data_IF_015454928934
#
_entry.id   IF_015454928934
#
_cell.length_a   1.000
_cell.length_b   1.000
_cell.length_c   1.000
_cell.angle_alpha   90.00
_cell.angle_beta   90.00
_cell.angle_gamma   90.00
#
_symmetry.space_group_name_H-M   'P 1'
#
loop_
_entity.id
_entity.type
_entity.pdbx_description
1 polymer ?
#
# COMPACT_ATOMS: atom_id res chain seq x y z
N UNK A 1 -28.48 34.33 26.53
CA UNK A 1 -27.51 34.52 26.44
C UNK A 1 -27.17 32.82 26.40
N UNK A 2 -26.80 32.42 25.40
CA UNK A 2 -26.50 30.63 25.39
C UNK A 2 -25.27 31.09 24.83
N UNK A 3 -24.02 30.37 25.98
CA UNK A 3 -22.62 30.72 25.65
C UNK A 3 -22.15 29.26 24.52
N UNK A 4 -21.38 30.09 23.76
CA UNK A 4 -20.73 29.64 22.55
C UNK A 4 -19.64 28.40 23.28
N UNK A 5 -20.43 27.07 22.94
CA UNK A 5 -18.98 26.15 23.56
C UNK A 5 -17.79 26.31 23.18
N UNK A 6 -16.98 26.62 23.62
CA UNK A 6 -15.65 25.80 23.67
C UNK A 6 -15.31 25.29 22.34
N UNK A 7 -14.75 25.50 21.54
CA UNK A 7 -14.23 24.67 20.25
C UNK A 7 -13.43 23.43 20.87
N UNK A 8 -12.93 23.22 21.38
CA UNK A 8 -12.25 22.01 22.07
C UNK A 8 -13.59 21.00 22.74
N UNK A 9 -14.48 21.40 23.24
CA UNK A 9 -15.71 20.60 23.79
C UNK A 9 -16.17 20.15 22.42
N UNK A 10 -16.29 20.71 21.21
CA UNK A 10 -16.82 20.24 20.08
C UNK A 10 -16.08 19.21 19.33
N UNK A 11 -14.59 19.72 19.75
CA UNK A 11 -13.99 18.59 18.58
C UNK A 11 -13.88 17.50 19.79
N UNK A 12 -13.69 17.13 20.77
CA UNK A 12 -13.84 16.02 21.40
C UNK A 12 -14.37 15.08 21.58
N UNK A 13 -16.35 15.43 20.84
CA UNK A 13 -17.55 14.56 20.83
C UNK A 13 -17.42 14.42 19.55
N UNK A 14 -16.86 15.38 17.93
CA UNK A 14 -16.99 15.07 17.07
C UNK A 14 -15.30 13.82 16.96
N UNK A 15 -14.80 13.84 17.45
CA UNK A 15 -13.22 12.80 17.67
C UNK A 15 -13.97 11.43 18.60
N UNK A 16 -14.60 12.02 19.03
CA UNK A 16 -14.95 10.74 19.94
C UNK A 16 -16.06 9.98 19.27
N UNK A 17 -17.22 10.29 18.18
CA UNK A 17 -17.54 10.34 17.47
C UNK A 17 -17.34 9.39 16.20
N UNK A 18 -16.44 9.83 15.68
CA UNK A 18 -15.46 9.48 13.86
C UNK A 18 -15.06 7.84 14.92
N UNK A 19 -14.37 7.82 16.45
CA UNK A 19 -13.88 6.81 16.61
C UNK A 19 -14.06 5.74 16.95
N UNK A 20 -15.71 5.71 17.54
CA UNK A 20 -16.53 5.20 17.51
C UNK A 20 -17.18 4.32 16.58
N UNK A 21 -17.39 5.15 15.01
CA UNK A 21 -17.74 4.72 13.73
C UNK A 21 -16.58 4.09 13.44
N UNK A 22 -15.40 4.03 13.33
CA UNK A 22 -14.11 3.59 12.58
C UNK A 22 -13.52 2.37 13.47
N UNK A 23 -14.02 2.11 15.07
CA UNK A 23 -13.43 1.27 16.13
C UNK A 23 -14.15 0.08 15.41
N UNK A 24 -15.15 -0.52 15.31
CA UNK A 24 -15.65 -2.16 14.56
C UNK A 24 -14.95 -2.51 13.41
N UNK A 25 -14.71 -1.56 12.28
CA UNK A 25 -13.90 -1.84 11.26
C UNK A 25 -12.53 -2.13 11.59
N UNK A 26 -11.73 -1.32 12.43
CA UNK A 26 -10.50 -1.53 13.36
C UNK A 26 -10.04 -2.58 13.82
N UNK A 27 -11.18 -3.49 14.70
CA UNK A 27 -11.59 -4.77 15.17
C UNK A 27 -11.64 -5.77 14.57
N UNK A 28 -12.08 -5.80 13.45
CA UNK A 28 -12.59 -6.74 12.36
C UNK A 28 -11.38 -7.37 11.45
N UNK A 29 -10.91 -5.84 11.19
CA UNK A 29 -9.14 -5.87 10.71
C UNK A 29 -8.36 -6.08 11.27
N UNK A 30 -8.12 -5.92 12.78
CA UNK A 30 -7.04 -6.75 13.45
C UNK A 30 -7.99 -7.78 13.55
N UNK A 31 -8.70 -8.69 13.64
CA UNK A 31 -9.42 -9.65 13.53
C UNK A 31 -9.04 -10.64 12.61
N UNK A 32 -9.00 -10.45 11.37
CA UNK A 32 -8.79 -11.10 10.15
C UNK A 32 -7.08 -11.04 10.00
N UNK A 33 -6.43 -10.08 10.13
CA UNK A 33 -4.94 -9.55 9.86
C UNK A 33 -4.17 -10.28 11.13
N UNK A 34 -4.58 -10.60 12.28
CA UNK A 34 -4.42 -11.65 13.41
C UNK A 34 -4.26 -13.07 12.55
N UNK A 35 -5.60 -13.39 12.16
CA UNK A 35 -6.00 -14.77 11.68
C UNK A 35 -5.01 -15.07 10.26
N UNK A 36 -4.69 -14.29 9.52
CA UNK A 36 -4.10 -14.26 8.06
C UNK A 36 -2.48 -14.56 8.87
N UNK A 37 -1.97 -13.59 9.90
CA UNK A 37 -0.51 -13.58 10.51
C UNK A 37 -0.49 -14.99 11.39
N UNK A 38 -1.59 -15.69 12.15
CA UNK A 38 -1.16 -17.38 11.67
C UNK A 38 -0.87 -18.04 10.91
N UNK A 39 -1.65 -17.72 9.83
CA UNK A 39 -1.18 -18.52 8.41
C UNK A 39 -0.05 -18.34 7.99
N UNK A 40 0.48 -17.42 7.53
CA UNK A 40 2.02 -17.15 7.28
C UNK A 40 3.24 -17.60 8.41
N UNK A 41 3.40 -18.36 8.25
CA UNK A 41 4.25 -18.96 9.56
C UNK A 41 5.82 -18.19 9.03
N UNK A 42 7.16 -18.30 9.95
CA UNK A 42 7.89 -17.40 9.92
C UNK A 42 8.55 -17.90 8.95
N UNK A 43 8.42 -19.25 8.72
CA UNK A 43 9.41 -20.51 8.20
C UNK A 43 8.87 -19.99 6.65
N UNK A 44 7.91 -19.86 6.48
CA UNK A 44 6.99 -19.66 4.95
C UNK A 44 7.70 -18.52 4.10
N UNK A 45 7.91 -17.24 4.89
CA UNK A 45 8.62 -16.06 4.63
C UNK A 45 10.09 -16.19 4.37
N UNK A 46 10.93 -17.24 5.48
CA UNK A 46 12.02 -17.56 5.60
C UNK A 46 12.31 -18.83 3.90
N UNK A 47 11.27 -19.50 3.46
CA UNK A 47 11.89 -20.11 2.52
C UNK A 47 11.64 -20.14 1.17
N UNK A 48 10.89 -18.78 1.20
CA UNK A 48 10.25 -17.89 -0.16
C UNK A 48 11.29 -16.63 -0.65
N UNK A 49 10.88 -15.87 1.16
CA UNK A 49 11.67 -14.33 0.89
C UNK A 49 12.77 -14.45 1.52
N UNK A 50 13.84 -15.54 1.87
CA UNK A 50 14.96 -15.68 2.46
C UNK A 50 16.17 -15.48 1.76
N UNK A 51 16.91 -14.46 1.99
CA UNK A 51 18.16 -14.24 1.30
C UNK A 51 18.78 -14.91 0.53
N UNK A 52 18.61 -16.73 0.05
CA UNK A 52 19.38 -17.37 -1.00
C UNK A 52 18.68 -17.64 -1.85
N UNK A 53 17.25 -17.04 -1.68
CA UNK A 53 16.20 -17.19 -2.99
C UNK A 53 16.26 -16.04 -4.12
N UNK A 54 16.84 -16.49 -5.27
CA UNK A 54 16.83 -15.07 -6.14
C UNK A 54 15.39 -14.70 -6.71
N UNK A 55 14.70 -15.72 -6.90
CA UNK A 55 13.03 -15.17 -6.45
C UNK A 55 12.42 -14.63 -6.00
N UNK A 56 12.99 -14.33 -4.40
CA UNK A 56 12.22 -13.46 -3.34
C UNK A 56 12.18 -12.16 -3.87
N UNK A 57 13.09 -11.06 -4.81
CA UNK A 57 12.80 -10.11 -5.15
C UNK A 57 12.05 -10.06 -6.05
N UNK A 58 11.24 -10.96 -7.12
CA UNK A 58 10.41 -10.08 -8.29
C UNK A 58 9.27 -11.01 -7.40
N UNK A 59 8.83 -11.65 -6.69
CA UNK A 59 7.96 -12.58 -5.94
C UNK A 59 7.69 -11.52 -4.85
N UNK A 60 8.31 -10.76 -4.46
CA UNK A 60 8.07 -9.54 -3.55
C UNK A 60 7.81 -8.35 -3.87
N UNK A 61 8.11 -7.78 -5.15
CA UNK A 61 7.34 -6.94 -6.34
C UNK A 61 6.19 -6.68 -6.39
N UNK A 62 6.22 -8.39 -6.94
CA UNK A 62 4.45 -8.80 -7.81
C UNK A 62 3.67 -8.63 -6.46
N UNK A 63 4.36 -9.25 -4.94
CA UNK A 63 2.92 -9.04 -4.02
C UNK A 63 3.00 -7.32 -3.43
N UNK A 64 3.67 -6.77 -3.34
CA UNK A 64 3.91 -5.26 -3.48
C UNK A 64 2.81 -4.69 -3.99
N UNK A 65 2.29 -4.38 -5.22
CA UNK A 65 1.84 -3.98 -6.25
C UNK A 65 0.19 -3.92 -5.36
N UNK A 66 -0.33 -4.65 -5.36
CA UNK A 66 -1.82 -4.97 -4.65
C UNK A 66 -1.78 -4.43 -3.22
N UNK A 67 -0.69 -4.40 -2.29
CA UNK A 67 -0.62 -4.45 -0.82
C UNK A 67 -0.70 -3.11 -0.55
N UNK A 68 -0.34 -1.78 -1.18
CA UNK A 68 -0.42 -0.43 -1.58
C UNK A 68 -0.32 -0.13 0.55
N UNK A 69 0.83 -0.05 0.95
CA UNK A 69 1.07 -0.01 2.56
C UNK A 69 1.13 2.00 2.37
N UNK A 70 0.70 2.23 3.48
CA UNK A 70 1.37 3.76 3.50
C UNK A 70 2.47 4.12 4.16
N UNK A 71 3.23 5.13 3.54
CA UNK A 71 4.55 5.32 3.69
C UNK A 71 4.97 5.24 5.46
N UNK A 72 3.82 5.73 6.50
CA UNK A 72 4.35 5.63 7.90
C UNK A 72 4.17 4.44 8.34
N UNK A 73 3.68 3.08 8.41
CA UNK A 73 3.56 1.82 7.79
C UNK A 73 4.46 1.18 7.29
N UNK A 74 5.42 1.71 6.54
CA UNK A 74 6.28 1.28 5.79
C UNK A 74 7.78 0.84 6.86
N UNK A 75 8.10 1.78 7.32
CA UNK A 75 9.26 1.71 8.48
C UNK A 75 9.28 0.36 9.25
N UNK A 76 8.10 0.70 10.45
CA UNK A 76 7.95 -0.28 10.96
C UNK A 76 7.70 -1.98 10.81
N UNK A 77 6.72 -2.12 9.20
CA UNK A 77 6.74 -3.39 8.05
C UNK A 77 8.26 -3.92 8.26
N UNK A 78 8.99 -3.16 7.35
CA UNK A 78 10.62 -3.90 6.77
C UNK A 78 11.45 -4.10 7.95
N UNK A 79 10.98 -3.34 8.99
CA UNK A 79 11.95 -3.80 10.02
C UNK A 79 11.47 -4.90 10.75
N UNK A 80 10.07 -5.35 10.73
CA UNK A 80 9.57 -6.82 11.36
C UNK A 80 10.17 -7.52 10.44
N UNK A 81 10.28 -7.78 9.15
CA UNK A 81 10.23 -8.21 7.71
C UNK A 81 11.88 -8.78 7.76
N UNK A 82 12.66 -7.83 8.58
CA UNK A 82 13.90 -8.03 8.23
C UNK A 82 14.25 -8.66 9.30
N UNK A 83 13.75 -8.81 10.29
CA UNK A 83 13.61 -9.50 11.72
C UNK A 83 13.36 -10.68 11.97
N UNK A 84 12.35 -10.71 10.70
CA UNK A 84 11.77 -12.57 10.51
C UNK A 84 12.73 -13.11 9.27
N UNK A 85 14.14 -12.60 8.54
CA UNK A 85 14.91 -13.54 7.96
C UNK A 85 14.38 -13.19 6.56
N UNK A 86 13.45 -12.20 6.47
CA UNK A 86 13.51 -11.77 4.86
C UNK A 86 14.43 -10.64 4.14
N UNK A 87 15.25 -11.15 3.41
CA UNK A 87 16.18 -10.66 2.21
C UNK A 87 16.21 -9.64 2.41
N UNK A 88 17.02 -8.72 2.52
CA UNK A 88 16.78 -6.64 2.29
C UNK A 88 16.36 -6.41 1.06
N UNK A 89 16.70 -6.91 0.39
CA UNK A 89 16.62 -6.65 -1.28
C UNK A 89 14.86 -7.42 -1.62
N UNK A 90 14.68 -8.28 -1.26
CA UNK A 90 13.18 -8.84 -1.19
C UNK A 90 12.51 -7.58 -0.31
N UNK A 91 12.68 -6.92 0.53
CA UNK A 91 11.96 -6.04 1.60
C UNK A 91 12.37 -4.48 0.50
N UNK A 92 12.86 -4.59 0.30
CA UNK A 92 12.98 -3.43 -0.80
C UNK A 92 12.31 -3.25 -2.04
N UNK A 93 12.55 -4.38 -2.67
CA UNK A 93 11.28 -4.76 -3.87
C UNK A 93 9.75 -4.52 -3.31
N UNK A 94 9.22 -4.88 -2.23
CA UNK A 94 8.08 -5.09 -1.67
C UNK A 94 7.84 -3.84 -1.38
N UNK A 95 8.20 -2.64 -0.63
CA UNK A 95 8.18 -1.54 -0.45
C UNK A 95 8.26 -0.66 -1.95
N UNK A 96 8.90 -1.00 -3.01
CA UNK A 96 9.25 -0.59 -4.09
C UNK A 96 7.70 -0.41 -4.76
N UNK A 97 7.34 -1.81 -4.59
CA UNK A 97 6.30 -2.53 -5.77
C UNK A 97 4.92 -2.05 -5.18
N UNK A 98 4.88 -1.67 -3.88
CA UNK A 98 3.71 -1.23 -3.06
C UNK A 98 3.86 0.42 -3.21
N UNK A 99 4.88 1.49 -3.12
CA UNK A 99 4.52 2.29 -3.65
C UNK A 99 4.53 3.37 -4.98
N UNK A 100 5.33 2.42 -5.75
CA UNK A 100 5.40 2.76 -7.42
C UNK A 100 4.68 2.62 -8.32
N UNK A 101 3.88 0.94 -7.84
CA UNK A 101 3.28 -0.02 -8.75
C UNK A 101 1.84 0.38 -8.30
N UNK A 102 1.66 1.03 -7.25
CA UNK A 102 -0.02 0.96 -6.65
C UNK A 102 -1.30 1.04 -7.68
N UNK A 103 -2.07 0.22 -7.23
CA UNK A 103 -3.56 -0.42 -7.95
C UNK A 103 -4.30 1.16 -8.42
N UNK A 104 -3.62 2.10 -7.28
CA UNK A 104 -4.40 3.59 -7.79
C UNK A 104 -3.47 4.33 -8.89
N UNK A 105 -2.42 4.12 -8.90
CA UNK A 105 -1.63 4.74 -9.93
C UNK A 105 -2.10 3.84 -11.59
N UNK A 106 -2.07 3.02 -11.49
CA UNK A 106 -2.76 2.10 -12.73
C UNK A 106 -3.83 2.29 -12.88
N UNK A 107 -4.93 2.68 -11.85
CA UNK A 107 -6.26 2.89 -12.39
C UNK A 107 -6.35 4.86 -12.37
N UNK A 108 -5.19 5.82 -12.04
CA UNK A 108 -5.21 6.93 -12.43
C UNK A 108 -4.53 7.29 -13.71
N UNK A 109 -3.26 6.42 -14.03
CA UNK A 109 -2.72 5.96 -15.57
C UNK A 109 -4.06 5.93 -16.49
N UNK A 110 -4.34 5.51 -16.08
CA UNK A 110 -5.86 4.35 -17.31
C UNK A 110 -6.85 5.61 -17.72
N UNK A 111 -6.93 6.23 -16.59
CA UNK A 111 -7.94 7.58 -16.30
C UNK A 111 -7.48 8.38 -16.93
N UNK A 112 -6.43 8.89 -17.05
CA UNK A 112 -5.64 10.22 -17.99
C UNK A 112 -5.43 9.58 -19.10
N UNK A 113 -4.99 8.26 -19.32
CA UNK A 113 -4.73 7.69 -20.65
C UNK A 113 -6.00 7.35 -21.62
N UNK A 114 -6.72 8.06 -22.31
CA UNK A 114 -7.57 7.65 -22.78
C UNK A 114 -6.92 6.91 -24.12
N UNK A 115 -7.12 5.75 -24.40
CA UNK A 115 -7.06 4.84 -25.58
C UNK A 115 -7.19 5.32 -26.63
N UNK A 116 -8.46 5.46 -27.23
CA UNK A 116 -8.59 6.73 -28.42
C UNK A 116 -7.93 6.96 -29.27
N UNK A 117 -7.13 8.02 -28.72
CA UNK A 117 -6.36 9.09 -29.03
C UNK A 117 -4.73 8.37 -29.89
N UNK A 118 -4.56 7.40 -29.86
CA UNK A 118 -3.21 6.50 -30.56
C UNK A 118 -3.88 6.14 -31.79
N UNK A 119 -4.78 5.22 -31.81
CA UNK A 119 -5.28 4.77 -33.34
C UNK A 119 -5.18 5.67 -34.38
N UNK A 120 -5.40 7.29 -34.16
CA UNK A 120 -5.95 8.32 -35.24
C UNK A 120 -5.32 8.98 -35.84
N UNK A 121 -4.10 9.21 -34.94
CA UNK A 121 -2.94 10.09 -35.35
C UNK A 121 -1.28 8.84 -35.85
N UNK A 122 -2.13 8.59 -36.77
CA UNK A 122 -0.80 7.54 -37.66
C UNK A 122 -0.06 8.69 -38.86
N UNK A 123 -0.47 9.97 -38.59
CA UNK A 123 0.15 10.88 -39.58
C UNK A 123 0.56 12.01 -39.18
N UNK A 124 0.85 12.43 -38.33
CA UNK A 124 1.40 13.91 -37.52
C UNK A 124 2.14 14.18 -36.38
N UNK A 125 3.45 13.33 -36.02
CA UNK A 125 3.90 13.18 -35.22
C UNK A 125 5.11 13.48 -35.44
N UNK A 126 5.75 13.05 -36.48
CA UNK A 126 7.29 12.64 -36.96
C UNK A 126 7.60 13.84 -37.68
N UNK A 127 7.10 14.84 -37.93
CA UNK A 127 7.74 16.58 -38.58
C UNK A 127 7.65 17.23 -37.39
N UNK A 128 7.56 16.98 -36.17
CA UNK A 128 8.19 18.72 -35.13
C UNK A 128 9.22 18.37 -34.74
N UNK A 129 9.98 17.09 -34.58
CA UNK A 129 11.11 16.54 -34.45
C UNK A 129 12.29 16.47 -35.66
N UNK A 130 12.31 17.67 -36.28
CA UNK A 130 13.58 18.06 -37.24
C UNK A 130 13.48 19.75 -36.82
#
# INVERSE_FOLDING_TARGET
MTAKPRAITLAWQEAWKQFREVFPYLLAGVLIGSLIYGFVPTEWIAKHAGGDNVFAIPLSAIVGIPLYIRAEAVIPLASALVAKGMGTGAVMALIIGSAGASLTEVILLKSMFRTPMISKRKGSAVLTVI
#
